data_IF_613717271235
#
_entry.id   IF_613717271235
#
_cell.length_a   1.000
_cell.length_b   1.000
_cell.length_c   1.000
_cell.angle_alpha   90.00
_cell.angle_beta   90.00
_cell.angle_gamma   90.00
#
_symmetry.space_group_name_H-M   'P 1'
#
loop_
_entity.id
_entity.type
_entity.pdbx_description
1 polymer ?
#
# COMPACT_ATOMS: atom_id res chain seq x y z
N UNK A 1 -17.00 20.33 0.52
CA UNK A 1 -16.57 19.47 -0.54
C UNK A 1 -16.76 18.02 -0.24
N UNK A 2 -17.10 17.34 -0.29
CA UNK A 2 -17.45 15.96 -0.05
C UNK A 2 -16.23 15.59 -1.37
N UNK A 3 -14.57 14.78 -0.38
CA UNK A 3 -14.01 14.00 -0.96
C UNK A 3 -14.27 12.63 -1.70
N UNK A 4 -15.35 13.01 -2.94
CA UNK A 4 -15.32 11.72 -3.67
C UNK A 4 -14.18 11.69 -4.66
N UNK A 5 -13.18 10.73 -4.38
CA UNK A 5 -11.90 10.46 -5.21
C UNK A 5 -11.29 9.57 -4.99
N UNK A 6 -10.54 8.15 -5.71
CA UNK A 6 -9.73 7.56 -5.18
C UNK A 6 -8.89 7.97 -4.58
N UNK A 7 -8.50 6.81 -3.74
CA UNK A 7 -6.63 7.52 -2.84
C UNK A 7 -5.26 6.35 -3.12
N UNK A 8 -4.49 6.04 -3.27
CA UNK A 8 -3.67 5.66 -3.52
C UNK A 8 -3.57 4.85 -2.03
N UNK A 9 -3.38 4.02 -2.24
CA UNK A 9 -2.94 2.94 -1.09
C UNK A 9 -1.78 1.79 -1.34
N UNK A 10 -0.83 1.66 -0.01
CA UNK A 10 0.25 0.43 -0.41
C UNK A 10 -0.13 -0.45 0.23
N UNK A 11 -0.22 -1.89 0.20
CA UNK A 11 0.27 -2.88 0.97
C UNK A 11 1.63 -3.30 0.81
N UNK A 12 1.84 -3.52 2.57
CA UNK A 12 3.98 -3.66 2.09
C UNK A 12 3.82 -4.80 3.46
N UNK A 13 4.70 -5.90 2.57
CA UNK A 13 5.35 -6.85 3.68
C UNK A 13 6.50 -6.31 4.25
N UNK A 14 7.20 -5.89 5.25
CA UNK A 14 8.09 -5.20 5.44
C UNK A 14 9.27 -7.17 6.03
N UNK A 15 10.98 -6.68 5.50
CA UNK A 15 11.79 -7.49 5.78
C UNK A 15 12.06 -6.71 7.50
N UNK A 16 11.96 -7.49 8.50
CA UNK A 16 12.54 -6.55 9.79
C UNK A 16 11.21 -5.57 10.08
N UNK A 17 11.57 -4.86 10.68
CA UNK A 17 11.11 -3.79 11.45
C UNK A 17 11.19 -2.42 11.44
N UNK A 18 10.54 -1.68 10.58
CA UNK A 18 10.66 -0.22 10.16
C UNK A 18 9.78 0.43 11.24
N UNK A 19 10.23 1.37 11.91
CA UNK A 19 9.54 1.97 12.86
C UNK A 19 8.55 2.81 12.32
N UNK A 20 8.82 3.88 11.50
CA UNK A 20 8.10 4.91 10.32
C UNK A 20 7.73 4.25 9.37
N UNK A 21 7.22 3.05 8.98
CA UNK A 21 7.02 2.87 7.53
C UNK A 21 6.28 4.02 6.80
N UNK A 22 5.51 4.94 7.21
CA UNK A 22 4.73 5.78 6.19
C UNK A 22 5.46 7.04 5.62
N UNK A 23 6.23 7.13 6.96
CA UNK A 23 7.53 8.52 6.44
C UNK A 23 8.56 8.05 5.68
N UNK A 24 9.25 6.41 5.97
CA UNK A 24 10.58 6.19 5.02
C UNK A 24 9.52 5.67 3.67
N UNK A 25 8.96 5.25 3.74
CA UNK A 25 8.41 4.95 1.77
C UNK A 25 8.05 6.31 1.62
N UNK A 26 7.27 7.01 1.90
CA UNK A 26 6.92 8.39 1.38
C UNK A 26 7.98 9.04 1.31
N UNK A 27 9.29 9.38 1.93
CA UNK A 27 10.25 10.35 2.17
C UNK A 27 11.14 9.48 0.38
N UNK A 28 11.13 8.06 0.86
CA UNK A 28 11.56 6.92 -0.44
C UNK A 28 10.97 7.55 -1.88
N UNK A 29 9.97 7.98 -1.84
CA UNK A 29 8.80 8.18 -3.21
C UNK A 29 9.12 9.43 -3.61
N UNK A 30 8.79 9.75 -2.88
CA UNK A 30 8.53 11.78 -3.39
C UNK A 30 9.93 12.63 -4.10
N UNK A 31 11.16 11.72 -4.18
CA UNK A 31 12.26 11.86 -4.85
C UNK A 31 12.17 11.44 -6.49
N UNK A 32 11.12 10.13 -6.97
CA UNK A 32 11.32 9.02 -7.49
C UNK A 32 9.75 9.26 -8.24
N UNK A 33 8.70 9.82 -8.09
CA UNK A 33 7.46 9.91 -8.60
C UNK A 33 6.85 11.23 -8.37
N UNK A 34 5.61 11.78 -9.07
CA UNK A 34 5.16 12.76 -8.90
C UNK A 34 4.47 12.74 -7.54
N UNK A 35 3.95 13.70 -6.98
CA UNK A 35 3.56 13.60 -5.40
C UNK A 35 2.11 13.19 -5.26
N UNK A 36 1.08 13.08 -7.02
CA UNK A 36 -0.24 12.62 -6.54
C UNK A 36 -0.05 11.13 -6.60
N UNK A 37 0.86 10.43 -7.39
CA UNK A 37 1.07 8.71 -7.19
C UNK A 37 2.02 8.28 -5.82
N UNK A 38 1.67 9.39 -4.89
CA UNK A 38 2.87 8.69 -3.46
C UNK A 38 1.42 8.55 -2.51
N UNK A 39 1.41 7.24 -2.14
CA UNK A 39 0.23 6.48 -1.52
C UNK A 39 0.03 7.69 -0.42
N UNK A 40 -0.88 7.88 -0.13
CA UNK A 40 -1.50 7.95 1.27
C UNK A 40 -1.91 7.63 2.23
N UNK A 41 -2.16 5.79 2.26
CA UNK A 41 -2.09 5.11 3.39
C UNK A 41 -1.50 3.48 2.88
N UNK A 42 -1.01 3.41 3.97
CA UNK A 42 -0.05 2.25 4.59
C UNK A 42 -0.62 1.28 5.13
N UNK A 43 -0.49 0.03 4.73
CA UNK A 43 -0.76 -1.32 5.26
C UNK A 43 0.38 -1.88 5.44
N UNK A 44 0.35 -2.63 6.16
CA UNK A 44 1.53 -3.35 6.69
C UNK A 44 0.93 -4.94 6.61
N UNK A 45 1.31 -5.68 5.87
CA UNK A 45 0.75 -7.34 6.15
C UNK A 45 2.20 -8.15 6.68
N UNK A 46 1.70 -9.20 7.11
CA UNK A 46 2.74 -10.87 7.09
C UNK A 46 3.23 -11.07 5.80
N UNK A 47 2.04 -11.12 4.87
CA UNK A 47 2.40 -11.71 3.84
C UNK A 47 1.09 -11.06 2.58
N UNK A 48 2.05 -11.23 1.41
CA UNK A 48 0.79 -10.41 -0.01
C UNK A 48 -0.10 -12.26 -0.52
N UNK A 49 -1.08 -11.85 -0.13
CA UNK A 49 -2.19 -13.09 -0.59
C UNK A 49 -1.67 -13.40 -1.91
N UNK A 50 -1.31 -14.99 -2.10
CA UNK A 50 -1.21 -15.52 -3.48
C UNK A 50 -1.71 -17.08 -3.47
N UNK A 51 -1.92 -17.51 -4.48
CA UNK A 51 -2.65 -18.21 -5.06
C UNK A 51 -1.92 -19.26 -5.25
N UNK A 52 -2.10 -21.06 -5.34
CA UNK A 52 -1.10 -21.93 -4.96
C UNK A 52 -0.19 -22.04 -5.83
N UNK A 53 -0.28 -21.53 -6.95
CA UNK A 53 1.14 -21.12 -7.66
C UNK A 53 2.05 -19.82 -7.81
N UNK A 54 1.78 -19.60 -6.52
CA UNK A 54 2.11 -18.03 -5.86
C UNK A 54 1.97 -16.77 -6.87
N UNK A 55 0.92 -16.50 -7.65
CA UNK A 55 0.31 -15.66 -8.32
C UNK A 55 -0.34 -14.52 -7.38
N UNK A 56 0.14 -13.51 -7.28
CA UNK A 56 -0.42 -12.38 -6.44
C UNK A 56 -1.73 -12.05 -6.80
N UNK A 57 -2.62 -12.30 -5.73
CA UNK A 57 -4.33 -11.90 -5.88
C UNK A 57 -4.53 -10.53 -5.58
N UNK A 58 -4.31 -10.02 -6.62
CA UNK A 58 -4.97 -8.38 -6.61
C UNK A 58 -6.03 -8.26 -6.49
N UNK A 59 -7.28 -8.69 -6.53
CA UNK A 59 -8.66 -8.96 -6.17
C UNK A 59 -8.77 -8.46 -4.47
N UNK A 60 -8.41 -9.70 -3.70
CA UNK A 60 -8.88 -10.35 -2.56
C UNK A 60 -7.82 -8.75 -1.77
N UNK A 61 -6.84 -8.11 -1.72
CA UNK A 61 -6.48 -7.02 -1.11
C UNK A 61 -6.76 -5.29 -2.02
N UNK A 62 -7.80 -5.53 -3.48
CA UNK A 62 -8.65 -4.85 -3.55
C UNK A 62 -10.16 -4.51 -2.54
N UNK A 63 -10.49 -5.90 -2.17
CA UNK A 63 -11.63 -5.96 -1.29
C UNK A 63 -11.17 -5.82 0.65
N UNK A 64 -10.33 -5.89 0.12
CA UNK A 64 -9.66 -5.49 1.91
C UNK A 64 -9.67 -4.12 2.23
N UNK A 65 -9.23 -2.97 0.98
CA UNK A 65 -9.04 -1.80 0.50
C UNK A 65 -10.67 -1.35 0.67
N UNK A 66 -11.33 -1.82 0.46
CA UNK A 66 -13.20 -1.77 0.36
C UNK A 66 -13.80 -1.46 1.39
N UNK A 67 -13.27 -2.49 2.33
CA UNK A 67 -13.50 -2.64 3.83
C UNK A 67 -13.23 -1.72 4.77
N UNK A 68 -11.86 -1.21 4.83
CA UNK A 68 -11.42 -0.30 5.50
C UNK A 68 -11.35 1.39 5.29
#
# INVERSE_FOLDING_TARGET
HAYWGETVKAFVVQDGTIEDLEGECRQYLHARVADYKVPRLYEEMSELPRNATGKLLKNHLREKARQA
#
